data_IF_412877668013
#
_entry.id   IF_412877668013
#
_cell.length_a   1.000
_cell.length_b   1.000
_cell.length_c   1.000
_cell.angle_alpha   90.00
_cell.angle_beta   90.00
_cell.angle_gamma   90.00
#
_symmetry.space_group_name_H-M   'P 1'
#
loop_
_entity.id
_entity.type
_entity.pdbx_description
1 polymer ?
#
# COMPACT_ATOMS: atom_id res chain seq x y z
N UNK A 1 14.97 -13.35 -10.96
CA UNK A 1 13.99 -12.74 -10.88
C UNK A 1 13.57 -11.67 -10.70
N UNK A 2 13.04 -10.07 -11.73
CA UNK A 2 12.99 -8.96 -11.54
C UNK A 2 11.86 -9.01 -11.15
N UNK A 3 11.33 -8.24 -10.15
CA UNK A 3 9.94 -7.99 -9.34
C UNK A 3 9.81 -6.52 -9.83
N UNK A 4 8.90 -6.97 -11.11
CA UNK A 4 8.85 -5.57 -11.76
C UNK A 4 7.52 -4.65 -10.57
N UNK A 5 7.92 -3.43 -10.33
CA UNK A 5 6.88 -3.08 -9.49
C UNK A 5 5.76 -2.44 -9.97
N UNK A 6 4.77 -3.09 -9.15
CA UNK A 6 3.61 -2.58 -9.14
C UNK A 6 2.93 -1.58 -9.73
N UNK A 7 3.27 -0.16 -8.91
CA UNK A 7 2.74 0.41 -9.28
C UNK A 7 3.17 1.10 -10.70
N UNK A 8 4.29 0.81 -11.03
CA UNK A 8 5.00 1.05 -12.46
C UNK A 8 4.41 0.42 -13.72
N UNK A 9 3.39 -0.81 -13.12
CA UNK A 9 2.63 -1.29 -14.07
C UNK A 9 1.03 -1.15 -14.53
N UNK A 10 0.83 -0.53 -13.20
CA UNK A 10 -0.24 0.55 -13.37
C UNK A 10 -0.19 1.56 -14.39
N UNK A 11 0.47 2.52 -14.04
CA UNK A 11 1.13 3.37 -14.83
C UNK A 11 1.03 3.47 -16.02
N UNK A 12 2.17 2.42 -16.47
CA UNK A 12 2.34 2.08 -17.78
C UNK A 12 0.95 1.59 -18.51
N UNK A 13 -0.02 0.94 -18.26
CA UNK A 13 -1.07 0.60 -18.39
C UNK A 13 -2.26 1.87 -18.71
N UNK A 14 -2.04 2.81 -17.77
CA UNK A 14 -2.69 4.12 -17.87
C UNK A 14 -2.22 4.55 -19.08
N UNK A 15 -0.85 4.91 -19.29
CA UNK A 15 -0.45 5.70 -20.32
C UNK A 15 -0.59 5.27 -21.72
N UNK A 16 -0.79 3.42 -22.04
CA UNK A 16 -0.96 2.88 -23.11
C UNK A 16 -2.31 3.10 -23.38
N UNK A 17 -3.18 2.73 -22.16
CA UNK A 17 -4.63 3.23 -22.46
C UNK A 17 -4.70 4.84 -23.11
N UNK A 18 -4.39 5.46 -22.47
CA UNK A 18 -4.22 7.06 -23.00
C UNK A 18 -3.75 6.72 -24.59
N UNK A 19 -2.54 6.45 -25.17
CA UNK A 19 -2.58 6.91 -25.89
C UNK A 19 -2.78 6.24 -27.01
N UNK A 20 -3.30 4.93 -26.79
CA UNK A 20 -4.10 4.67 -27.73
C UNK A 20 -5.75 5.18 -27.66
N UNK A 21 -6.19 6.11 -26.82
CA UNK A 21 -7.32 6.59 -26.89
C UNK A 21 -6.68 7.98 -27.67
N UNK A 22 -5.64 8.61 -27.78
CA UNK A 22 -5.01 9.64 -28.13
C UNK A 22 -5.24 9.42 -29.67
N UNK A 23 -4.56 8.17 -30.28
CA UNK A 23 -4.72 7.93 -31.35
C UNK A 23 -5.42 7.67 -32.47
N UNK A 24 -6.44 7.26 -31.90
CA UNK A 24 -8.35 7.49 -31.68
C UNK A 24 -8.83 8.75 -32.39
N UNK A 25 -8.88 9.91 -31.68
CA UNK A 25 -9.02 10.53 -31.62
C UNK A 25 -8.13 11.67 -32.44
N UNK A 26 -7.16 11.45 -32.67
CA UNK A 26 -6.14 11.80 -34.37
C UNK A 26 -6.15 10.93 -35.53
N UNK A 27 -7.24 10.42 -35.18
CA UNK A 27 -7.47 9.32 -36.87
C UNK A 27 -6.33 8.25 -37.16
N UNK A 28 -5.79 8.57 -35.79
CA UNK A 28 -4.52 7.02 -36.14
C UNK A 28 -4.81 5.82 -35.63
N UNK A 29 -6.13 5.08 -36.61
CA UNK A 29 -6.62 3.96 -36.40
C UNK A 29 -5.31 2.83 -36.23
N UNK A 30 -4.83 2.40 -37.08
CA UNK A 30 -3.59 1.89 -37.37
C UNK A 30 -2.57 1.24 -36.47
N UNK A 31 -2.30 2.77 -35.38
CA UNK A 31 -1.61 2.83 -34.21
C UNK A 31 -2.08 2.05 -32.65
N UNK A 32 -3.81 2.62 -32.89
CA UNK A 32 -4.71 2.40 -31.75
C UNK A 32 -4.95 0.50 -31.82
N UNK A 33 -4.79 -0.13 -33.06
CA UNK A 33 -5.66 -1.01 -33.72
C UNK A 33 -3.89 -1.81 -32.55
N UNK A 34 -2.92 -1.34 -32.97
CA UNK A 34 -1.43 -2.20 -32.66
C UNK A 34 -1.53 -1.91 -31.42
N UNK A 35 -1.92 -1.01 -30.55
CA UNK A 35 -1.58 -0.87 -28.77
C UNK A 35 -3.02 -1.79 -28.40
N UNK A 36 -4.02 -2.54 -28.98
CA UNK A 36 -4.73 -3.32 -28.31
C UNK A 36 -4.15 -4.32 -27.74
N UNK A 37 -3.94 -5.51 -28.69
CA UNK A 37 -2.98 -6.85 -28.23
C UNK A 37 -2.31 -6.28 -26.37
N UNK A 38 -1.64 -5.42 -26.78
CA UNK A 38 -0.94 -4.86 -25.27
C UNK A 38 -1.39 -4.48 -24.12
N UNK A 39 -2.42 -3.66 -24.95
CA UNK A 39 -3.10 -3.64 -23.57
C UNK A 39 -3.91 -4.63 -23.00
N UNK A 40 -4.36 -5.47 -23.50
CA UNK A 40 -5.23 -6.82 -22.93
C UNK A 40 -4.13 -7.71 -22.75
N UNK A 41 -2.74 -7.76 -22.75
CA UNK A 41 -1.83 -8.52 -21.91
C UNK A 41 -1.68 -7.66 -20.37
N UNK A 42 -1.25 -6.56 -21.01
CA UNK A 42 -1.24 -5.81 -19.54
C UNK A 42 -2.48 -5.57 -18.28
N UNK A 43 -3.38 -5.75 -19.23
CA UNK A 43 -4.94 -6.14 -18.52
C UNK A 43 -5.07 -7.54 -17.75
N UNK A 44 -4.10 -8.24 -18.30
CA UNK A 44 -4.38 -9.41 -17.50
C UNK A 44 -3.21 -9.97 -17.15
N UNK A 45 -2.48 -8.90 -16.73
CA UNK A 45 -1.42 -9.17 -15.75
C UNK A 45 -1.54 -7.89 -14.52
N UNK A 46 -2.44 -7.05 -14.85
CA UNK A 46 -3.13 -6.34 -13.53
C UNK A 46 -4.42 -6.59 -13.01
N UNK A 47 -5.26 -7.49 -13.89
CA UNK A 47 -6.49 -8.10 -13.51
C UNK A 47 -5.91 -9.09 -12.12
N UNK A 48 -5.07 -10.33 -12.11
CA UNK A 48 -4.37 -11.17 -10.74
C UNK A 48 -4.01 -10.29 -9.51
N UNK A 49 -4.03 -8.90 -9.58
CA UNK A 49 -3.98 -8.17 -8.68
C UNK A 49 -5.25 -7.39 -8.08
N UNK A 50 -6.11 -7.70 -8.50
CA UNK A 50 -7.74 -7.13 -8.13
C UNK A 50 -8.63 -8.18 -7.49
N UNK A 51 -8.15 -9.67 -7.78
CA UNK A 51 -8.73 -10.38 -7.38
C UNK A 51 -8.99 -10.57 -5.59
N UNK A 52 -8.60 -9.38 -5.21
CA UNK A 52 -8.51 -8.88 -4.00
C UNK A 52 -9.47 -8.06 -3.28
N UNK A 53 -10.44 -7.55 -4.47
CA UNK A 53 -11.30 -6.21 -4.21
C UNK A 53 -12.81 -6.89 -5.19
N UNK A 54 -13.92 -7.22 -4.82
CA UNK A 54 -15.12 -6.99 -5.11
C UNK A 54 -15.56 -6.03 -4.66
N UNK A 55 -17.21 -5.36 -5.44
CA UNK A 55 -17.45 -4.23 -5.25
C UNK A 55 -18.75 -3.68 -4.17
N UNK A 56 -18.86 -2.86 -3.30
CA UNK A 56 -19.82 -2.59 -2.89
C UNK A 56 -20.89 -2.14 -3.50
N UNK A 57 -22.00 -2.81 -3.74
CA UNK A 57 -23.76 -2.41 -4.04
C UNK A 57 -24.43 -1.76 -2.50
N UNK A 58 -24.51 -0.40 -3.20
CA UNK A 58 -25.49 0.34 -2.05
C UNK A 58 -26.74 -0.41 -1.74
N UNK A 59 -26.85 -1.04 -0.57
CA UNK A 59 -28.02 -1.78 -0.11
C UNK A 59 -27.92 -2.25 1.46
N UNK A 60 -28.27 -1.68 2.41
CA UNK A 60 -28.22 -1.87 3.85
C UNK A 60 -27.16 -2.59 4.40
N UNK A 61 -26.72 -1.94 5.30
CA UNK A 61 -25.52 -1.98 6.04
C UNK A 61 -25.54 -3.13 6.99
N UNK A 62 -26.35 -3.79 7.11
CA UNK A 62 -26.72 -4.57 7.71
C UNK A 62 -26.99 -6.41 6.96
N UNK A 63 -26.78 -6.11 5.25
CA UNK A 63 -27.21 -7.18 4.51
C UNK A 63 -25.61 -7.54 3.72
N UNK A 64 -24.84 -6.77 4.47
CA UNK A 64 -23.19 -7.06 3.92
C UNK A 64 -22.88 -7.94 4.43
N UNK A 65 -22.52 -9.34 3.59
CA UNK A 65 -21.71 -10.74 4.01
C UNK A 65 -20.46 -10.27 4.30
N UNK A 66 -19.98 -9.10 4.27
CA UNK A 66 -18.65 -8.76 4.98
C UNK A 66 -18.59 -8.66 5.56
N UNK A 67 -19.83 -7.58 6.64
CA UNK A 67 -19.98 -7.37 8.09
C UNK A 67 -20.39 -8.71 8.37
N UNK A 68 -21.41 -9.98 8.19
CA UNK A 68 -21.09 -10.95 8.74
C UNK A 68 -19.75 -11.70 8.88
N UNK A 69 -19.41 -11.92 7.89
CA UNK A 69 -17.43 -12.03 7.93
C UNK A 69 -17.34 -11.90 8.99
N UNK A 70 -16.98 -10.35 9.11
CA UNK A 70 -15.78 -9.49 9.81
C UNK A 70 -16.99 -9.89 11.49
N UNK A 71 -18.16 -10.12 11.69
CA UNK A 71 -18.70 -10.26 12.95
C UNK A 71 -18.37 -11.94 13.36
N UNK A 72 -18.15 -12.58 12.18
CA UNK A 72 -17.74 -13.85 12.10
C UNK A 72 -16.44 -14.11 12.50
N UNK A 73 -15.67 -13.35 12.15
CA UNK A 73 -14.35 -13.16 12.42
C UNK A 73 -13.85 -12.80 14.03
N UNK A 74 -14.90 -11.47 13.98
CA UNK A 74 -14.72 -11.03 15.55
C UNK A 74 -15.38 -12.15 16.60
N UNK A 75 -16.20 -13.04 16.45
CA UNK A 75 -16.59 -13.82 17.23
C UNK A 75 -15.79 -15.77 17.26
N UNK A 76 -15.36 -15.53 16.57
CA UNK A 76 -14.32 -16.50 16.28
C UNK A 76 -12.80 -16.22 16.97
N UNK A 77 -12.76 -14.71 17.18
CA UNK A 77 -11.86 -14.03 17.70
C UNK A 77 -12.34 -13.85 19.44
N UNK A 78 -13.02 -15.05 19.67
CA UNK A 78 -13.22 -14.78 21.03
C UNK A 78 -12.08 -14.62 21.74
N UNK A 79 -12.14 -13.37 22.61
CA UNK A 79 -11.00 -12.87 23.73
C UNK A 79 -10.85 -14.15 24.39
N UNK A 80 -9.53 -14.75 24.53
CA UNK A 80 -9.10 -15.48 25.57
C UNK A 80 -8.74 -14.41 26.60
N UNK A 81 -9.44 -14.14 27.57
CA UNK A 81 -8.59 -13.24 28.71
C UNK A 81 -7.82 -14.10 28.86
N UNK A 82 -6.51 -13.37 28.71
CA UNK A 82 -5.57 -12.84 29.68
C UNK A 82 -5.02 -11.51 29.55
N UNK A 83 -5.39 -10.82 31.24
CA UNK A 83 -5.09 -10.59 31.70
C UNK A 83 -3.82 -11.43 32.17
N UNK A 84 -2.73 -11.28 31.01
CA UNK A 84 -1.06 -11.19 31.87
C UNK A 84 0.15 -10.65 30.93
N UNK A 85 0.72 -10.11 31.35
CA UNK A 85 1.79 -9.61 30.96
C UNK A 85 2.78 -10.51 30.17
N UNK A 86 3.11 -9.91 29.13
CA UNK A 86 4.21 -10.51 28.30
C UNK A 86 4.31 -10.26 26.31
N UNK A 87 5.01 -9.05 26.07
CA UNK A 87 5.17 -9.25 25.05
C UNK A 87 4.59 -9.98 23.29
N UNK A 88 4.19 -9.30 22.28
CA UNK A 88 5.19 -10.46 20.99
C UNK A 88 5.88 -8.83 20.26
N UNK A 89 6.88 -8.84 20.67
CA UNK A 89 8.05 -7.35 20.22
C UNK A 89 8.26 -7.41 19.01
N UNK A 90 8.44 -8.34 17.89
CA UNK A 90 8.50 -8.60 16.42
C UNK A 90 7.52 -7.27 15.70
N UNK A 91 6.39 -7.55 15.70
CA UNK A 91 5.12 -6.69 15.28
C UNK A 91 5.03 -4.88 16.07
N UNK A 92 5.38 -4.89 17.29
CA UNK A 92 5.79 -3.99 17.79
C UNK A 92 6.94 -2.61 17.78
N UNK A 93 7.59 -3.56 16.99
CA UNK A 93 8.67 -2.47 16.94
C UNK A 93 8.73 -1.84 15.22
N UNK A 94 8.44 -2.64 14.79
CA UNK A 94 7.90 -2.19 12.72
C UNK A 94 6.92 -0.71 13.19
N UNK A 95 5.41 -1.68 13.99
CA UNK A 95 4.59 -0.07 14.34
C UNK A 95 4.80 1.15 14.94
N UNK A 96 5.96 0.71 16.00
CA UNK A 96 6.70 1.97 16.84
C UNK A 96 7.49 2.78 15.66
N UNK A 97 8.20 1.96 14.98
CA UNK A 97 8.97 2.69 14.15
C UNK A 97 7.90 3.73 12.81
N UNK A 98 6.94 2.90 12.66
CA UNK A 98 5.73 3.83 11.69
C UNK A 98 5.04 4.81 12.41
N UNK A 99 4.74 4.86 13.78
CA UNK A 99 4.74 6.03 14.56
C UNK A 99 5.43 7.02 14.76
N UNK A 100 6.69 6.60 14.78
CA UNK A 100 8.25 7.63 14.66
C UNK A 100 8.03 8.31 13.56
N UNK A 101 7.84 7.84 12.66
CA UNK A 101 7.75 8.15 11.37
C UNK A 101 6.57 9.24 11.24
N UNK A 102 5.58 9.23 10.85
CA UNK A 102 4.47 9.79 11.12
C UNK A 102 4.57 10.99 11.89
N UNK A 103 4.95 10.76 13.36
CA UNK A 103 5.43 12.12 14.69
C UNK A 103 6.38 12.94 13.86
N UNK A 104 7.69 12.66 13.24
CA UNK A 104 8.55 13.06 12.76
C UNK A 104 8.12 14.02 11.30
N UNK A 105 7.55 13.37 10.65
CA UNK A 105 6.89 14.32 9.67
C UNK A 105 5.67 15.46 10.20
N UNK A 106 5.16 15.08 11.09
CA UNK A 106 4.19 15.97 11.73
C UNK A 106 5.21 16.88 12.40
N UNK A 107 6.53 17.06 11.97
CA UNK A 107 7.35 18.02 12.85
C UNK A 107 7.48 18.14 14.42
N UNK A 108 7.06 16.79 14.76
CA UNK A 108 7.48 16.65 16.14
C UNK A 108 8.78 16.52 16.50
N UNK A 109 9.86 17.16 17.45
CA UNK A 109 10.92 17.13 17.73
C UNK A 109 11.44 16.07 17.75
N UNK A 110 12.62 15.32 17.56
CA UNK A 110 13.04 13.95 18.24
C UNK A 110 13.50 13.80 19.56
N UNK A 111 13.31 14.72 20.59
CA UNK A 111 13.27 14.23 22.33
C UNK A 111 11.81 14.02 22.23
N UNK A 112 11.22 14.80 22.16
CA UNK A 112 9.42 14.34 21.99
C UNK A 112 8.91 13.54 21.83
N UNK A 113 8.93 12.88 20.37
CA UNK A 113 8.90 11.56 20.01
C UNK A 113 9.80 10.39 20.80
N UNK A 114 10.94 10.42 21.67
CA UNK A 114 12.13 9.93 21.94
C UNK A 114 11.48 9.86 23.73
N UNK A 115 10.62 10.44 24.12
CA UNK A 115 9.30 10.69 25.32
C UNK A 115 8.62 10.03 25.08
N UNK A 116 7.81 9.66 24.28
CA UNK A 116 6.44 9.21 24.00
C UNK A 116 6.61 8.09 23.58
N UNK A 117 7.66 7.59 23.15
CA UNK A 117 7.69 6.11 22.34
C UNK A 117 8.81 5.35 23.56
N UNK A 118 9.24 5.75 24.50
CA UNK A 118 10.26 5.04 25.56
C UNK A 118 11.67 4.50 24.67
N UNK A 119 12.09 5.32 23.79
CA UNK A 119 12.94 5.00 23.28
C UNK A 119 13.95 6.58 22.76
N UNK A 120 15.44 5.85 22.65
CA UNK A 120 16.72 6.70 22.80
C UNK A 120 16.52 7.83 21.78
N UNK A 121 16.83 9.51 21.76
CA UNK A 121 17.21 9.44 20.45
C UNK A 121 17.89 9.74 18.96
N UNK A 122 18.80 8.89 19.51
CA UNK A 122 19.59 8.26 18.49
C UNK A 122 18.84 7.01 17.66
N UNK A 123 18.05 6.33 18.29
CA UNK A 123 17.27 5.44 17.64
C UNK A 123 16.20 6.11 16.44
N UNK A 124 15.76 7.34 17.18
CA UNK A 124 14.37 8.14 16.43
C UNK A 124 15.31 8.23 15.09
N UNK A 125 16.49 9.48 15.48
CA UNK A 125 17.02 9.59 14.62
C UNK A 125 17.73 8.37 13.61
N UNK A 126 17.88 7.52 13.88
CA UNK A 126 18.03 6.34 13.00
C UNK A 126 17.41 5.63 12.26
N UNK A 127 16.09 5.36 12.71
CA UNK A 127 15.07 5.45 11.97
C UNK A 127 14.76 6.43 11.17
N UNK A 128 14.60 7.27 11.11
CA UNK A 128 13.99 8.54 10.19
C UNK A 128 15.05 8.01 9.46
N UNK A 129 16.55 8.46 9.55
CA UNK A 129 17.85 8.07 8.49
C UNK A 129 17.49 7.10 7.73
N UNK A 130 17.10 5.94 8.04
CA UNK A 130 17.58 4.72 7.30
C UNK A 130 15.88 4.69 6.40
N UNK A 131 15.08 5.19 6.54
CA UNK A 131 13.91 5.49 5.64
C UNK A 131 14.41 6.89 5.10
N UNK A 132 14.41 7.81 5.36
CA UNK A 132 15.40 9.03 3.99
C UNK A 132 16.73 7.93 3.40
N UNK A 133 17.17 7.64 3.70
CA UNK A 133 18.11 6.51 2.87
C UNK A 133 17.51 5.67 2.09
N UNK A 134 16.36 5.24 2.22
CA UNK A 134 15.14 3.88 1.79
C UNK A 134 15.12 5.12 0.34
N UNK A 135 14.43 6.24 0.41
CA UNK A 135 14.28 6.95 -0.22
C UNK A 135 14.61 7.48 -1.05
N UNK A 136 16.25 7.74 -0.98
CA UNK A 136 17.05 8.17 -1.94
C UNK A 136 17.59 7.35 -2.66
N UNK A 137 17.96 6.25 -2.25
CA UNK A 137 18.35 5.19 -3.21
C UNK A 137 17.47 5.09 -4.28
N UNK A 138 16.11 5.39 -4.44
CA UNK A 138 14.93 5.50 -5.84
C UNK A 138 15.22 6.10 -6.48
N UNK A 139 15.76 7.46 -6.05
CA UNK A 139 16.38 9.13 -6.58
C UNK A 139 17.68 8.94 -7.57
N UNK A 140 18.59 7.94 -7.58
CA UNK A 140 19.69 8.15 -8.31
C UNK A 140 19.90 6.81 -8.82
N UNK A 141 18.81 6.15 -9.35
CA UNK A 141 19.13 5.96 -10.30
C UNK A 141 18.08 5.62 -11.65
N UNK A 142 17.87 7.20 -12.07
CA UNK A 142 18.03 7.37 -13.36
C UNK A 142 19.44 8.47 -13.81
#
# INVERSE_FOLDING_TARGET
MASISSVSLNDTYRLIQLARETALVQGRNDQAKRLGPVVEEMRELVKPQQKSASPAAVGGMMQQTGFQKLLEISKSSQPLASISSGQPMANSAMERNRMVMAMSSANMADVDIARQMGMTRDEVRMVVSVNRFAYSQYTKGV
#
